data_IF_683934284700
#
_entry.id   IF_683934284700
#
_cell.length_a   1.000
_cell.length_b   1.000
_cell.length_c   1.000
_cell.angle_alpha   90.00
_cell.angle_beta   90.00
_cell.angle_gamma   90.00
#
_symmetry.space_group_name_H-M   'P 1'
#
loop_
_entity.id
_entity.type
_entity.pdbx_description
1 polymer ?
#
# COMPACT_ATOMS: atom_id res chain seq x y z
N UNK A 1 -18.76 -30.59 -34.72
CA UNK A 1 -17.07 -30.23 -33.71
C UNK A 1 -18.22 -28.89 -32.74
N UNK A 2 -18.28 -29.79 -31.43
CA UNK A 2 -18.96 -28.63 -30.79
C UNK A 2 -18.44 -27.58 -29.78
N UNK A 3 -18.72 -26.23 -29.74
CA UNK A 3 -18.08 -25.46 -28.86
C UNK A 3 -17.75 -25.80 -27.50
N UNK A 4 -16.97 -25.93 -26.91
CA UNK A 4 -16.49 -26.28 -25.53
C UNK A 4 -16.62 -25.21 -24.79
N UNK A 5 -17.78 -25.25 -23.90
CA UNK A 5 -17.68 -23.89 -22.99
C UNK A 5 -16.42 -23.18 -22.37
N UNK A 6 -16.55 -22.30 -22.29
CA UNK A 6 -15.16 -21.36 -21.74
C UNK A 6 -15.13 -21.53 -20.24
N UNK A 7 -16.40 -21.94 -19.46
CA UNK A 7 -15.99 -22.34 -18.45
C UNK A 7 -15.75 -23.60 -17.76
N UNK A 8 -16.06 -24.76 -18.54
CA UNK A 8 -15.61 -25.91 -18.54
C UNK A 8 -14.11 -25.86 -18.36
N UNK A 9 -13.65 -25.10 -19.81
CA UNK A 9 -12.13 -24.89 -19.73
C UNK A 9 -11.53 -24.17 -18.94
N UNK A 10 -12.01 -23.43 -18.27
CA UNK A 10 -11.46 -22.59 -17.01
C UNK A 10 -11.19 -23.81 -15.91
N UNK A 11 -12.31 -24.24 -15.40
CA UNK A 11 -12.51 -25.14 -14.45
C UNK A 11 -11.53 -26.68 -14.73
N UNK A 12 -11.10 -26.99 -15.87
CA UNK A 12 -10.48 -28.17 -15.97
C UNK A 12 -8.74 -27.19 -15.99
N UNK A 13 -8.36 -26.14 -16.47
CA UNK A 13 -7.06 -25.49 -16.21
C UNK A 13 -6.56 -25.52 -14.61
N UNK A 14 -8.20 -25.22 -14.18
CA UNK A 14 -7.73 -25.12 -12.37
C UNK A 14 -7.65 -26.32 -11.98
N UNK A 15 -8.52 -27.40 -12.12
CA UNK A 15 -7.89 -29.10 -11.89
C UNK A 15 -6.72 -28.91 -12.29
N UNK A 16 -5.83 -28.98 -13.37
CA UNK A 16 -4.80 -29.63 -13.44
C UNK A 16 -3.58 -28.64 -13.21
N UNK A 17 -3.91 -27.55 -12.54
CA UNK A 17 -3.18 -26.83 -11.85
C UNK A 17 -2.99 -27.01 -10.59
N UNK A 18 -4.30 -27.45 -9.72
CA UNK A 18 -4.07 -27.94 -8.34
C UNK A 18 -3.03 -29.28 -8.11
N UNK A 19 -3.33 -30.23 -9.33
CA UNK A 19 -2.62 -31.05 -9.55
C UNK A 19 -0.80 -30.98 -9.23
N UNK A 20 -0.54 -29.86 -9.81
CA UNK A 20 0.78 -29.33 -10.13
C UNK A 20 0.88 -29.14 -8.59
N UNK A 21 0.70 -27.96 -8.03
CA UNK A 21 1.07 -27.58 -6.81
C UNK A 21 0.71 -28.65 -5.50
N UNK A 22 -0.08 -29.65 -5.47
CA UNK A 22 0.37 -30.63 -5.31
C UNK A 22 1.47 -31.58 -5.22
N UNK A 23 2.17 -31.63 -6.80
CA UNK A 23 3.09 -32.29 -6.92
C UNK A 23 4.89 -31.35 -6.29
N UNK A 24 4.14 -30.09 -6.23
CA UNK A 24 5.39 -29.06 -6.16
C UNK A 24 5.55 -28.74 -4.50
N UNK A 25 4.34 -29.24 -3.52
CA UNK A 25 4.57 -29.58 -2.15
C UNK A 25 5.36 -30.80 -1.70
N UNK A 26 5.28 -31.72 -2.38
CA UNK A 26 5.89 -33.37 -2.22
C UNK A 26 7.43 -33.29 -2.96
N UNK A 27 7.44 -32.66 -3.53
CA UNK A 27 9.46 -32.19 -3.69
C UNK A 27 10.21 -31.17 -3.04
N UNK A 28 9.59 -30.01 -2.00
CA UNK A 28 10.50 -29.28 -1.57
C UNK A 28 11.14 -28.16 -2.46
N UNK A 29 10.79 -27.91 -3.29
CA UNK A 29 10.93 -27.12 -4.59
C UNK A 29 10.10 -25.86 -3.83
N UNK A 30 10.91 -24.66 -3.93
CA UNK A 30 10.64 -23.10 -3.56
C UNK A 30 9.21 -22.85 -4.64
N UNK A 31 8.17 -22.69 -4.17
CA UNK A 31 6.99 -22.54 -5.60
C UNK A 31 7.23 -21.50 -5.54
N UNK A 32 6.98 -21.03 -7.43
CA UNK A 32 7.37 -19.12 -7.83
C UNK A 32 6.15 -19.09 -7.88
N UNK A 33 5.61 -18.67 -6.39
CA UNK A 33 4.14 -18.57 -6.46
C UNK A 33 3.79 -17.04 -7.70
N UNK A 34 4.38 -17.07 -8.62
CA UNK A 34 4.12 -16.09 -9.49
C UNK A 34 3.22 -16.71 -10.28
N UNK A 35 3.18 -17.94 -10.07
CA UNK A 35 1.48 -18.31 -11.49
C UNK A 35 0.38 -18.82 -10.51
N UNK A 36 -0.01 -18.24 -9.20
CA UNK A 36 -1.32 -18.26 -9.02
C UNK A 36 -2.44 -17.43 -9.43
N UNK A 37 -3.49 -18.04 -9.87
CA UNK A 37 -4.51 -17.98 -10.57
C UNK A 37 -5.21 -16.78 -9.66
N UNK A 38 -5.41 -17.07 -8.62
CA UNK A 38 -6.04 -16.26 -7.09
C UNK A 38 -5.22 -15.45 -6.83
N UNK A 39 -5.82 -14.02 -5.72
CA UNK A 39 -4.76 -12.88 -5.36
C UNK A 39 -4.89 -13.87 -3.58
N UNK A 40 -3.57 -13.79 -2.99
CA UNK A 40 -3.31 -14.64 -1.97
C UNK A 40 -4.05 -13.58 -0.70
N UNK A 41 -4.31 -12.38 -1.09
CA UNK A 41 -4.63 -11.48 -0.16
C UNK A 41 -6.01 -11.96 0.26
N UNK A 42 -7.11 -11.55 -0.84
CA UNK A 42 -8.53 -11.84 -1.00
C UNK A 42 -9.27 -13.23 -1.09
N UNK A 43 -8.55 -13.87 -2.09
CA UNK A 43 -8.48 -15.44 -2.20
C UNK A 43 -9.73 -15.48 -3.55
N UNK A 44 -9.56 -14.43 -3.97
CA UNK A 44 -10.33 -14.13 -5.46
C UNK A 44 -9.47 -14.48 -6.84
N UNK A 45 -10.18 -14.87 -8.05
CA UNK A 45 -9.30 -15.14 -9.21
C UNK A 45 -8.60 -13.59 -9.58
N UNK A 46 -8.12 -13.30 -10.13
CA UNK A 46 -7.52 -12.43 -11.11
C UNK A 46 -8.13 -12.13 -12.13
N UNK A 47 -8.92 -10.98 -12.68
CA UNK A 47 -9.49 -10.52 -13.55
C UNK A 47 -8.63 -10.08 -14.70
N UNK A 48 -8.74 -10.19 -15.48
CA UNK A 48 -7.78 -10.07 -17.06
C UNK A 48 -8.67 -8.71 -17.81
N UNK A 49 -9.60 -8.87 -17.81
CA UNK A 49 -10.70 -7.70 -18.29
C UNK A 49 -9.89 -6.18 -18.36
N UNK A 50 -10.06 -5.54 -19.07
CA UNK A 50 -9.15 -3.91 -19.52
C UNK A 50 -10.08 -3.48 -18.42
N UNK A 51 -11.47 -3.11 -17.91
CA UNK A 51 -12.41 -2.20 -17.01
C UNK A 51 -12.19 -2.78 -15.92
N UNK A 52 -11.46 -4.34 -15.45
CA UNK A 52 -11.46 -4.32 -14.16
C UNK A 52 -10.17 -4.08 -13.37
N UNK A 53 -10.53 -4.11 -12.06
CA UNK A 53 -9.81 -3.38 -11.22
C UNK A 53 -9.08 -4.29 -10.38
N UNK A 54 -9.76 -5.84 -10.16
CA UNK A 54 -8.57 -7.01 -9.99
C UNK A 54 -7.78 -7.57 -10.80
N UNK A 55 -7.12 -6.56 -11.31
CA UNK A 55 -6.03 -7.51 -12.19
C UNK A 55 -5.08 -7.75 -11.54
N UNK A 56 -4.24 -8.70 -11.89
CA UNK A 56 -2.82 -9.27 -11.43
C UNK A 56 -1.40 -8.05 -11.48
N UNK A 57 -1.11 -8.11 -9.98
CA UNK A 57 0.03 -6.59 -10.04
C UNK A 57 1.21 -7.17 -9.15
N UNK A 58 2.20 -7.08 -8.85
CA UNK A 58 3.36 -7.06 -8.38
C UNK A 58 4.17 -5.61 -7.99
N UNK A 59 5.12 -5.53 -6.67
CA UNK A 59 5.55 -4.94 -7.04
C UNK A 59 7.55 -5.02 -7.23
N UNK A 60 7.81 -4.00 -8.14
CA UNK A 60 8.71 -3.98 -8.93
C UNK A 60 9.68 -3.21 -8.64
N UNK A 61 11.23 -3.25 -8.89
CA UNK A 61 12.81 -3.39 -8.47
C UNK A 61 13.47 -3.73 -7.41
N UNK A 62 12.62 -5.22 -7.13
CA UNK A 62 13.22 -5.96 -6.00
C UNK A 62 13.06 -7.07 -5.82
N UNK A 63 14.60 -7.69 -6.14
CA UNK A 63 15.11 -8.98 -6.73
C UNK A 63 14.18 -9.99 -6.06
N UNK A 64 14.39 -10.09 -4.21
CA UNK A 64 14.14 -10.80 -3.18
C UNK A 64 12.58 -11.14 -3.48
N UNK A 65 11.75 -10.35 -4.20
CA UNK A 65 9.95 -10.81 -4.22
C UNK A 65 9.54 -10.79 -5.26
N UNK A 66 8.70 -11.51 -6.08
CA UNK A 66 8.30 -11.76 -7.16
C UNK A 66 6.75 -12.20 -6.99
N UNK A 67 6.31 -11.91 -5.84
CA UNK A 67 4.34 -12.13 -5.53
C UNK A 67 3.91 -11.22 -6.18
N UNK A 68 2.62 -11.94 -6.95
CA UNK A 68 1.25 -11.13 -7.62
C UNK A 68 0.46 -10.99 -6.51
N UNK A 69 -0.27 -10.21 -6.48
CA UNK A 69 -1.77 -9.89 -5.93
C UNK A 69 -2.40 -9.08 -6.60
N UNK A 70 -3.60 -8.47 -6.29
CA UNK A 70 -4.79 -8.10 -6.48
C UNK A 70 -4.71 -6.72 -6.94
N UNK A 71 -5.00 -5.68 -8.01
CA UNK A 71 -3.99 -4.49 -8.41
C UNK A 71 -5.06 -3.62 -6.69
N UNK A 72 -6.49 -3.55 -6.46
CA UNK A 72 -6.65 -3.31 -5.53
C UNK A 72 -6.11 -3.46 -4.33
N UNK A 73 -5.79 -4.92 -3.73
CA UNK A 73 -5.37 -5.73 -2.26
C UNK A 73 -4.32 -5.24 -2.10
N UNK A 74 -3.44 -4.88 -2.70
CA UNK A 74 -1.91 -4.60 -3.02
C UNK A 74 -1.88 -3.20 -2.95
N UNK A 75 -3.15 -2.25 -3.07
CA UNK A 75 -3.06 -0.64 -2.81
C UNK A 75 -3.39 -0.23 -1.56
N UNK A 76 -4.85 -1.70 -1.21
CA UNK A 76 -5.17 -1.10 0.21
C UNK A 76 -4.11 -1.85 1.42
N UNK A 77 -3.23 -3.24 1.09
CA UNK A 77 -2.28 -3.30 1.89
C UNK A 77 -1.11 -2.09 2.01
N UNK A 78 -0.87 -0.97 1.01
CA UNK A 78 0.63 -0.53 1.34
C UNK A 78 0.03 0.88 1.93
N UNK A 79 -1.43 1.12 1.58
CA UNK A 79 -1.84 2.31 2.79
C UNK A 79 -2.13 1.81 4.50
N UNK A 80 -2.51 0.24 4.36
CA UNK A 80 -3.27 0.43 5.61
C UNK A 80 -1.74 -1.19 6.69
N UNK A 81 -1.14 -1.94 6.11
CA UNK A 81 -0.71 -2.99 6.43
C UNK A 81 1.21 -2.30 6.58
N UNK A 82 1.42 -1.73 5.57
CA UNK A 82 2.97 -1.27 5.22
C UNK A 82 3.88 -1.61 3.84
N UNK A 83 4.74 -1.85 4.46
CA UNK A 83 5.93 -1.62 3.33
C UNK A 83 6.82 -3.36 3.02
N UNK A 84 5.91 -4.52 3.21
CA UNK A 84 6.31 -5.40 3.45
C UNK A 84 5.49 -6.48 2.52
N UNK A 85 6.21 -7.59 1.78
CA UNK A 85 5.33 -8.95 1.02
C UNK A 85 4.34 -9.63 2.09
N UNK A 86 2.87 -9.47 1.68
CA UNK A 86 2.08 -10.24 2.58
C UNK A 86 2.49 -11.93 2.82
N UNK A 87 3.22 -12.10 1.88
CA UNK A 87 3.77 -13.79 1.13
C UNK A 87 4.49 -13.92 2.23
N UNK A 88 6.17 -13.40 1.28
CA UNK A 88 7.21 -13.66 2.29
C UNK A 88 7.93 -12.44 3.31
N UNK A 89 7.38 -11.37 3.51
CA UNK A 89 7.54 -10.59 4.34
C UNK A 89 8.89 -9.53 4.29
N UNK A 90 9.46 -9.73 2.47
CA UNK A 90 10.56 -8.81 2.21
C UNK A 90 9.64 -7.38 1.94
N UNK A 91 10.91 -6.71 2.42
CA UNK A 91 10.39 -5.31 2.99
C UNK A 91 10.70 -4.55 1.34
N UNK A 92 9.71 -3.79 0.88
CA UNK A 92 9.71 -3.30 -0.61
C UNK A 92 10.36 -2.31 -0.82
N UNK A 93 9.80 -1.43 0.75
CA UNK A 93 11.01 0.12 0.16
C UNK A 93 11.03 0.46 1.60
N UNK A 94 12.57 1.03 1.92
CA UNK A 94 12.69 1.89 3.19
C UNK A 94 11.75 3.09 3.52
N UNK A 95 10.69 3.44 3.19
CA UNK A 95 10.15 4.63 3.35
C UNK A 95 9.71 4.94 4.88
N UNK A 96 9.85 6.15 5.59
CA UNK A 96 9.05 6.26 6.93
C UNK A 96 7.42 6.10 6.69
N UNK A 97 7.00 5.48 6.99
CA UNK A 97 5.51 5.21 6.98
C UNK A 97 4.84 6.90 6.24
N UNK A 98 3.82 6.68 5.66
CA UNK A 98 3.30 8.04 5.50
C UNK A 98 2.56 8.78 6.76
N UNK A 99 2.48 7.81 7.61
CA UNK A 99 1.66 8.70 9.05
C UNK A 99 3.22 9.16 9.75
N UNK A 100 4.50 8.31 9.46
CA UNK A 100 5.67 9.03 10.12
C UNK A 100 6.25 9.75 9.28
N UNK A 101 5.98 10.07 8.05
CA UNK A 101 6.05 11.85 7.86
C UNK A 101 4.86 12.40 7.58
N UNK A 102 4.17 12.65 7.89
CA UNK A 102 2.70 13.21 8.66
C UNK A 102 3.26 13.91 9.64
N UNK A 103 3.75 13.40 10.65
CA UNK A 103 3.75 13.44 12.21
C UNK A 103 5.32 13.74 12.13
N UNK A 104 6.40 13.96 11.19
CA UNK A 104 7.48 14.60 11.26
C UNK A 104 7.36 16.20 10.78
N UNK A 105 6.26 16.14 10.12
CA UNK A 105 5.72 16.94 9.16
C UNK A 105 5.27 18.28 10.73
N UNK A 106 4.21 17.77 11.41
CA UNK A 106 3.65 18.49 12.08
C UNK A 106 4.48 18.77 13.20
N UNK A 107 5.67 17.88 13.74
CA UNK A 107 6.75 18.30 14.47
C UNK A 107 7.23 19.19 14.41
N UNK A 108 7.66 19.20 13.25
CA UNK A 108 8.79 20.66 12.62
C UNK A 108 7.72 21.63 12.55
N UNK A 109 6.65 21.65 12.19
CA UNK A 109 5.60 22.77 12.37
C UNK A 109 5.40 23.59 13.51
N UNK A 110 5.18 22.45 14.23
CA UNK A 110 5.13 23.04 16.05
C UNK A 110 6.35 23.45 16.59
N UNK A 111 7.75 22.60 16.55
CA UNK A 111 9.12 23.23 16.54
C UNK A 111 9.11 24.70 16.10
N UNK A 112 8.64 24.89 14.80
CA UNK A 112 8.67 26.35 13.91
C UNK A 112 8.20 27.47 14.69
N UNK A 113 6.49 26.75 14.72
CA UNK A 113 5.52 27.95 15.48
C UNK A 113 6.28 28.49 16.80
N UNK A 114 6.39 26.96 17.74
CA UNK A 114 7.27 27.57 19.34
C UNK A 114 8.22 28.13 19.25
N UNK A 115 9.24 28.24 18.07
CA UNK A 115 10.18 29.63 17.75
C UNK A 115 9.41 30.63 17.58
N UNK A 116 8.61 31.20 16.77
CA UNK A 116 8.40 32.19 16.33
C UNK A 116 7.58 33.26 17.55
N UNK A 117 6.61 32.29 18.36
CA UNK A 117 5.75 32.56 19.63
C UNK A 117 6.84 32.97 19.95
N UNK A 118 8.18 32.40 20.61
CA UNK A 118 9.23 32.99 21.71
C UNK A 118 9.91 34.08 21.12
N UNK A 119 10.09 34.29 19.87
CA UNK A 119 10.50 35.86 19.26
C UNK A 119 9.49 36.58 19.26
N UNK A 120 8.41 36.52 19.06
CA UNK A 120 7.05 37.38 19.48
C UNK A 120 7.13 37.80 20.64
N UNK A 121 7.39 36.76 21.79
CA UNK A 121 7.21 37.58 23.11
C UNK A 121 8.48 38.30 23.30
N UNK A 122 9.46 37.87 23.29
CA UNK A 122 10.23 38.56 23.30
C UNK A 122 10.85 40.13 22.88
N UNK A 123 10.14 39.93 21.83
CA UNK A 123 9.77 41.52 20.91
C UNK A 123 8.90 42.48 21.44
N UNK A 124 8.05 41.42 22.66
CA UNK A 124 6.88 42.48 23.21
C UNK A 124 5.77 42.94 22.45
N UNK A 125 5.02 41.94 21.48
CA UNK A 125 4.14 41.45 21.07
C UNK A 125 2.95 41.63 22.08
N UNK A 126 1.76 41.56 22.30
CA UNK A 126 0.70 41.54 22.75
C UNK A 126 0.40 39.84 22.51
N UNK A 127 0.16 39.58 23.48
CA UNK A 127 -0.55 37.79 23.76
C UNK A 127 -1.79 37.67 22.69
N UNK A 128 -2.63 38.31 22.53
CA UNK A 128 -3.77 38.32 21.69
C UNK A 128 -3.47 38.48 20.09
N UNK A 129 -2.55 39.23 19.91
CA UNK A 129 -2.25 39.26 18.89
C UNK A 129 -1.32 38.10 17.85
N UNK A 130 -0.52 37.29 19.20
CA UNK A 130 0.20 36.25 18.52
C UNK A 130 -0.56 34.86 18.82
N UNK A 131 -1.56 34.95 19.53
CA UNK A 131 -3.16 34.10 19.56
C UNK A 131 -3.80 34.24 17.98
N UNK A 132 -3.81 35.27 17.43
CA UNK A 132 -4.61 35.57 16.68
C UNK A 132 -3.64 34.78 15.40
N UNK A 133 -2.80 35.39 15.32
CA UNK A 133 -1.54 34.61 14.32
C UNK A 133 -1.68 33.23 14.49
N UNK A 134 -1.31 32.16 15.71
CA UNK A 134 -1.21 30.81 15.74
C UNK A 134 -2.56 30.26 15.14
N UNK A 135 -3.76 30.75 15.29
CA UNK A 135 -4.96 30.47 14.79
C UNK A 135 -5.04 30.66 13.38
N UNK A 136 -4.98 31.59 12.30
CA UNK A 136 -4.49 31.90 10.81
C UNK A 136 -3.91 30.49 10.37
N UNK A 137 -2.63 30.42 11.19
CA UNK A 137 -1.36 29.91 10.69
C UNK A 137 -1.78 28.07 10.84
N UNK A 138 -2.57 27.78 11.71
CA UNK A 138 -3.53 26.75 11.99
C UNK A 138 -3.92 26.15 11.07
N UNK A 139 -4.89 26.92 10.96
CA UNK A 139 -5.99 27.12 9.77
C UNK A 139 -5.52 26.74 8.23
N UNK A 140 -4.99 27.34 8.13
CA UNK A 140 -3.87 27.38 6.83
C UNK A 140 -3.09 25.67 6.87
N UNK A 141 -2.39 25.64 7.76
CA UNK A 141 -1.90 23.65 8.34
C UNK A 141 -2.77 22.98 8.27
N UNK A 142 -3.95 23.03 8.62
CA UNK A 142 -5.08 21.74 8.43
C UNK A 142 -5.57 21.73 6.75
N UNK A 143 -6.01 23.05 6.45
CA UNK A 143 -6.24 23.15 4.80
C UNK A 143 -5.04 22.25 3.94
N UNK A 144 -3.77 22.28 3.85
CA UNK A 144 -2.88 21.50 3.23
C UNK A 144 -2.55 20.07 3.73
N UNK A 145 -3.11 19.72 4.90
CA UNK A 145 -3.10 18.17 5.35
C UNK A 145 -4.54 17.44 4.62
N UNK A 146 -5.23 17.96 4.01
CA UNK A 146 -6.65 17.71 3.59
C UNK A 146 -6.42 17.06 2.12
N UNK A 147 -5.41 17.79 1.51
CA UNK A 147 -5.45 17.17 -0.22
C UNK A 147 -4.20 16.64 -0.04
#
# INVERSE_FOLDING_TARGET
>A
MAPVNSREEFEQRRLERLTHLELCESRGEQCDHNEQPECAICKEPFDYDADSTHFPARVTGISECRHVFGNICIRTWLDHAGNTCPLCRTVWFWLPSKRLLLRQIQLRFLAHMCGVVKTLMDAGVSPELIMGLITTTLEGYERLQRY
#
